data_IF_452632574037
#
_entry.id   IF_452632574037
#
_cell.length_a   1.000
_cell.length_b   1.000
_cell.length_c   1.000
_cell.angle_alpha   90.00
_cell.angle_beta   90.00
_cell.angle_gamma   90.00
#
_symmetry.space_group_name_H-M   'P 1'
#
loop_
_entity.id
_entity.type
_entity.pdbx_description
1 polymer ?
#
# COMPACT_ATOMS: atom_id res chain seq x y z
N UNK A 1 -5.95 -78.96 -5.11
CA UNK A 1 -5.10 -78.35 -5.73
C UNK A 1 -6.19 -77.23 -6.51
N UNK A 2 -7.46 -77.14 -6.93
CA UNK A 2 -8.31 -75.95 -7.37
C UNK A 2 -8.77 -74.99 -5.44
N UNK A 3 -8.57 -75.50 -4.52
CA UNK A 3 -8.63 -74.21 -3.65
C UNK A 3 -7.45 -73.58 -3.19
N UNK A 4 -6.56 -74.12 -3.10
CA UNK A 4 -4.95 -73.22 -3.42
C UNK A 4 -4.67 -72.69 -4.16
N UNK A 5 -5.14 -72.26 -5.37
CA UNK A 5 -5.50 -71.84 -6.24
C UNK A 5 -6.39 -70.02 -6.21
N UNK A 6 -7.43 -70.97 -5.36
CA UNK A 6 -8.23 -69.44 -4.90
C UNK A 6 -7.69 -69.02 -3.87
N UNK A 7 -7.00 -69.42 -3.19
CA UNK A 7 -6.35 -69.14 -2.01
C UNK A 7 -5.07 -67.81 -2.40
N UNK A 8 -4.73 -68.75 -3.48
CA UNK A 8 -3.28 -67.78 -3.78
C UNK A 8 -3.98 -66.54 -4.52
N UNK A 9 -5.04 -66.17 -5.06
CA UNK A 9 -5.70 -65.19 -5.99
C UNK A 9 -6.38 -64.43 -4.93
N UNK A 10 -7.00 -64.88 -3.88
CA UNK A 10 -7.29 -64.11 -2.51
C UNK A 10 -6.58 -63.16 -2.36
N UNK A 11 -5.43 -63.71 -1.87
CA UNK A 11 -4.05 -63.05 -1.18
C UNK A 11 -3.39 -62.59 -2.45
N UNK A 12 -3.19 -63.02 -3.58
CA UNK A 12 -2.84 -61.39 -4.39
C UNK A 12 -3.81 -60.21 -3.97
N UNK A 13 -5.09 -60.27 -4.46
CA UNK A 13 -5.76 -59.35 -4.63
C UNK A 13 -6.11 -58.64 -3.00
N UNK A 14 -5.91 -58.91 -2.29
CA UNK A 14 -5.23 -58.45 -0.81
C UNK A 14 -4.27 -57.32 -0.69
N UNK A 15 -2.86 -58.30 -1.20
CA UNK A 15 -1.77 -57.33 -1.46
C UNK A 15 -1.89 -56.05 -2.52
N UNK A 16 -2.73 -56.29 -3.80
CA UNK A 16 -2.84 -54.85 -4.58
C UNK A 16 -3.66 -54.21 -4.03
N UNK A 17 -4.60 -54.31 -3.08
CA UNK A 17 -5.49 -53.60 -2.51
C UNK A 17 -4.40 -52.44 -1.84
N UNK A 18 -3.79 -53.42 -0.45
CA UNK A 18 -2.78 -52.89 0.76
C UNK A 18 -2.04 -52.12 -0.22
N UNK A 19 -1.08 -52.37 -1.09
CA UNK A 19 -0.42 -51.54 -1.88
C UNK A 19 -1.14 -50.05 -2.46
N UNK A 20 -2.14 -50.33 -3.23
CA UNK A 20 -2.93 -49.18 -3.87
C UNK A 20 -3.11 -48.86 -2.72
N UNK A 21 -3.89 -48.52 -0.99
CA UNK A 21 -4.12 -47.89 -0.39
C UNK A 21 -3.00 -47.25 0.82
N UNK A 22 -1.62 -47.93 0.34
CA UNK A 22 -0.48 -47.46 1.07
C UNK A 22 -0.02 -46.05 -0.29
N UNK A 23 0.12 -46.18 -1.79
CA UNK A 23 0.15 -45.26 -2.38
C UNK A 23 -0.91 -44.30 -2.56
N UNK A 24 -2.21 -44.53 -2.33
CA UNK A 24 -3.06 -43.48 -1.89
C UNK A 24 -3.04 -42.17 -0.58
N UNK A 25 -2.30 -42.78 -0.38
CA UNK A 25 -1.86 -42.30 1.19
C UNK A 25 -0.88 -41.29 1.15
N UNK A 26 0.43 -42.00 0.61
CA UNK A 26 1.76 -41.19 0.44
C UNK A 26 1.09 -40.40 -1.05
N UNK A 27 0.49 -40.17 -1.49
CA UNK A 27 -0.09 -39.23 -2.59
C UNK A 27 -0.53 -37.99 -2.06
N UNK A 28 -1.57 -38.33 -1.10
CA UNK A 28 -2.00 -37.04 -0.49
C UNK A 28 -1.18 -37.13 0.33
N UNK A 29 -0.41 -37.44 1.22
CA UNK A 29 0.54 -36.74 2.06
C UNK A 29 1.45 -35.90 1.01
N UNK A 30 1.79 -35.90 0.61
CA UNK A 30 2.65 -35.59 -0.72
C UNK A 30 2.18 -34.15 -1.74
N UNK A 31 0.84 -34.41 -2.30
CA UNK A 31 -0.02 -33.10 -2.56
C UNK A 31 -0.06 -32.37 -1.00
N UNK A 32 -0.21 -32.89 -0.36
CA UNK A 32 -0.52 -31.70 1.37
C UNK A 32 1.24 -31.11 1.25
N UNK A 33 2.00 -31.77 1.62
CA UNK A 33 3.33 -30.92 1.55
C UNK A 33 3.38 -30.51 0.13
N UNK A 34 3.56 -30.27 -0.99
CA UNK A 34 3.59 -29.72 -2.18
C UNK A 34 2.31 -28.57 -2.15
N UNK A 35 1.20 -28.27 -1.49
CA UNK A 35 0.09 -26.86 -1.22
C UNK A 35 1.12 -26.47 0.06
N UNK A 36 1.62 -26.87 0.95
CA UNK A 36 2.60 -26.35 2.21
C UNK A 36 3.96 -25.51 1.52
N UNK A 37 4.10 -26.19 1.10
CA UNK A 37 5.61 -25.76 0.17
C UNK A 37 5.39 -24.34 -0.65
N UNK A 38 4.17 -24.56 -1.49
CA UNK A 38 3.80 -23.49 -2.21
C UNK A 38 3.33 -22.26 -1.80
N UNK A 39 2.55 -22.99 -0.20
CA UNK A 39 2.41 -21.17 0.72
C UNK A 39 3.47 -20.38 1.11
N UNK A 40 4.23 -21.40 1.63
CA UNK A 40 5.52 -20.77 2.37
C UNK A 40 6.38 -20.22 1.12
N UNK A 41 6.25 -20.46 0.16
CA UNK A 41 7.38 -19.63 -0.83
C UNK A 41 6.35 -18.52 -1.45
N UNK A 42 5.10 -18.41 -1.62
CA UNK A 42 4.34 -17.36 -1.46
C UNK A 42 4.54 -16.35 -0.54
N UNK A 43 4.47 -16.52 0.77
CA UNK A 43 5.19 -15.87 1.81
C UNK A 43 6.25 -15.46 1.63
N UNK A 44 7.71 -16.03 1.54
CA UNK A 44 8.80 -15.59 1.06
C UNK A 44 9.06 -14.92 -0.24
N UNK A 45 8.44 -15.30 -0.87
CA UNK A 45 8.84 -14.31 -2.46
C UNK A 45 7.89 -12.81 -2.03
N UNK A 46 6.85 -12.96 -1.29
CA UNK A 46 6.05 -11.72 -0.75
C UNK A 46 7.01 -11.00 0.00
N UNK A 47 7.37 -11.25 1.19
CA UNK A 47 7.86 -10.54 1.97
C UNK A 47 9.31 -9.96 1.05
N UNK A 48 10.03 -10.71 0.46
CA UNK A 48 11.02 -10.01 -0.46
C UNK A 48 10.89 -8.91 -1.23
N UNK A 49 9.23 -8.95 -2.22
CA UNK A 49 9.04 -8.26 -2.91
C UNK A 49 8.95 -6.92 -2.24
N UNK A 50 8.33 -7.32 -0.80
CA UNK A 50 8.06 -5.47 0.19
C UNK A 50 9.49 -5.15 0.53
N UNK A 51 10.45 -6.12 1.10
CA UNK A 51 11.71 -5.30 1.04
C UNK A 51 12.47 -4.92 0.22
N UNK A 52 12.51 -5.20 -1.31
CA UNK A 52 12.55 -4.40 -2.59
C UNK A 52 11.95 -3.05 -2.23
N UNK A 53 10.42 -3.15 -2.14
CA UNK A 53 9.60 -1.72 -2.31
C UNK A 53 9.87 -0.97 -1.30
N UNK A 54 10.59 -1.36 0.03
CA UNK A 54 10.81 0.11 0.85
C UNK A 54 12.04 0.37 0.79
N UNK A 55 12.47 0.82 -0.50
CA UNK A 55 13.38 1.73 -1.09
C UNK A 55 12.55 2.59 -1.39
N UNK A 56 11.42 2.76 -1.52
CA UNK A 56 10.49 4.21 -1.83
C UNK A 56 9.83 4.62 -0.59
N UNK A 57 10.15 4.17 0.52
CA UNK A 57 9.59 4.32 1.95
C UNK A 57 10.76 5.00 2.89
N UNK A 58 10.44 5.96 3.84
CA UNK A 58 11.92 6.73 4.47
C UNK A 58 12.13 4.98 5.14
N UNK A 59 13.53 4.52 5.41
CA UNK A 59 14.02 3.78 6.13
C UNK A 59 13.84 3.32 7.41
N UNK A 60 13.07 2.58 7.61
CA UNK A 60 12.57 1.27 8.53
C UNK A 60 13.57 0.35 8.73
N UNK A 61 14.93 -0.14 9.68
CA UNK A 61 15.15 -1.45 9.69
C UNK A 61 14.68 -2.43 10.72
N UNK A 62 13.85 -1.67 11.48
CA UNK A 62 12.40 -2.52 12.24
C UNK A 62 11.55 -2.79 11.11
N UNK A 63 11.06 -2.73 10.61
CA UNK A 63 10.16 -3.22 9.26
C UNK A 63 11.04 -3.94 8.27
N UNK A 64 12.53 -3.71 7.94
CA UNK A 64 13.40 -4.59 6.96
C UNK A 64 13.25 -5.89 7.80
N UNK A 65 13.54 -5.83 9.21
CA UNK A 65 14.25 -7.18 10.31
C UNK A 65 12.75 -8.24 10.21
N UNK A 66 11.48 -7.30 10.52
CA UNK A 66 10.51 -8.00 10.59
C UNK A 66 10.10 -8.48 9.15
N UNK A 67 10.24 -8.29 7.83
CA UNK A 67 9.89 -8.77 7.30
C UNK A 67 10.93 -9.86 6.50
N UNK A 68 12.26 -10.09 7.21
CA UNK A 68 13.22 -10.79 6.49
C UNK A 68 12.75 -11.66 7.89
N UNK A 69 12.42 -12.08 8.80
CA UNK A 69 12.15 -12.85 9.40
C UNK A 69 11.25 -13.61 9.72
N UNK A 70 10.09 -13.25 8.78
CA UNK A 70 8.97 -13.80 7.92
C UNK A 70 9.61 -14.74 6.99
N UNK A 71 10.15 -14.30 6.21
CA UNK A 71 11.08 -14.81 4.81
C UNK A 71 11.87 -15.93 5.15
N UNK A 72 12.55 -15.71 6.43
CA UNK A 72 13.18 -16.69 7.33
C UNK A 72 12.82 -17.98 7.37
N UNK A 73 11.54 -17.43 8.21
CA UNK A 73 10.95 -18.67 9.29
C UNK A 73 9.81 -19.50 7.50
N UNK A 74 9.73 -18.66 6.89
CA UNK A 74 8.98 -19.49 5.95
C UNK A 74 9.90 -19.74 4.67
N UNK A 75 11.17 -19.91 4.66
CA UNK A 75 12.47 -20.63 4.37
C UNK A 75 13.02 -21.32 4.66
N UNK A 76 12.96 -21.70 6.21
CA UNK A 76 13.19 -23.18 7.40
C UNK A 76 11.87 -23.85 7.16
N UNK A 77 10.83 -23.34 7.21
CA UNK A 77 9.73 -24.37 6.91
C UNK A 77 9.85 -24.92 5.54
N UNK A 78 10.38 -24.53 4.71
CA UNK A 78 10.25 -25.06 3.39
C UNK A 78 11.57 -26.00 3.65
N UNK A 79 13.00 -25.89 3.89
CA UNK A 79 13.44 -26.77 3.93
C UNK A 79 13.34 -28.06 4.91
N UNK A 80 12.43 -27.47 5.84
CA UNK A 80 11.96 -29.04 6.45
C UNK A 80 10.83 -29.87 5.81
N UNK A 81 10.08 -29.40 5.13
CA UNK A 81 8.97 -30.24 4.40
C UNK A 81 9.71 -30.87 3.03
N UNK A 82 10.53 -29.94 2.43
CA UNK A 82 11.27 -30.30 1.07
C UNK A 82 12.98 -30.05 1.39
N UNK A 83 13.82 -30.85 1.82
CA UNK A 83 15.37 -30.12 2.28
C UNK A 83 16.08 -30.25 0.60
N UNK A 84 15.47 -31.21 -0.43
CA UNK A 84 15.67 -30.85 -1.90
C UNK A 84 15.86 -29.69 -2.77
N UNK A 85 15.30 -28.89 -2.12
CA UNK A 85 15.11 -27.43 -2.71
C UNK A 85 16.60 -27.05 -2.92
N UNK A 86 17.11 -26.64 -4.51
CA UNK A 86 18.72 -26.59 -4.20
C UNK A 86 18.53 -24.43 -4.10
N UNK A 87 19.94 -24.43 -3.87
CA UNK A 87 19.36 -22.72 -3.43
C UNK A 87 18.62 -22.30 -1.90
N UNK A 88 18.21 -22.80 -1.67
CA UNK A 88 17.48 -22.74 0.10
C UNK A 88 18.11 -22.21 0.52
N UNK A 89 18.96 -23.17 1.00
CA UNK A 89 20.21 -22.37 2.15
C UNK A 89 21.35 -21.29 1.66
N UNK A 90 21.60 -20.90 0.55
CA UNK A 90 22.00 -19.68 0.32
C UNK A 90 21.00 -18.45 0.65
N UNK A 91 19.95 -18.67 0.57
CA UNK A 91 18.84 -17.61 0.56
C UNK A 91 18.29 -17.04 2.07
N UNK A 92 18.81 -18.87 3.11
CA UNK A 92 18.21 -18.77 4.65
C UNK A 92 19.84 -17.82 4.61
N UNK A 93 21.04 -17.92 4.57
CA UNK A 93 22.04 -17.36 4.74
C UNK A 93 21.93 -15.60 4.62
N UNK A 94 21.81 -15.69 3.50
CA UNK A 94 21.52 -14.36 2.68
C UNK A 94 20.61 -13.04 3.95
N UNK A 95 19.44 -14.13 4.73
CA UNK A 95 18.58 -13.42 4.98
C UNK A 95 18.77 -13.30 6.41
N UNK A 96 19.83 -14.04 6.84
CA UNK A 96 20.20 -14.21 8.90
C UNK A 96 20.95 -12.40 8.27
N UNK A 97 21.74 -12.52 7.30
CA UNK A 97 23.15 -11.53 7.28
C UNK A 97 22.05 -10.17 6.87
N UNK A 98 21.03 -10.31 6.31
CA UNK A 98 20.13 -9.11 6.22
C UNK A 98 19.16 -9.00 7.87
N UNK A 99 18.98 -9.80 8.45
CA UNK A 99 18.39 -9.50 9.87
C UNK A 99 19.56 -8.79 10.83
N UNK A 100 20.86 -9.66 10.83
CA UNK A 100 22.02 -8.70 11.80
C UNK A 100 22.42 -7.24 10.70
N UNK A 101 22.29 -6.97 9.58
CA UNK A 101 22.42 -5.80 9.30
C UNK A 101 21.59 -4.56 9.59
N UNK A 102 20.29 -5.29 9.60
CA UNK A 102 18.86 -4.28 9.76
C UNK A 102 19.27 -4.11 11.35
N UNK A 103 19.74 -4.82 12.55
CA UNK A 103 19.96 -4.93 14.13
C UNK A 103 21.03 -3.82 14.09
N UNK A 104 21.99 -4.02 13.27
CA UNK A 104 23.06 -2.68 13.62
C UNK A 104 22.57 -1.75 13.74
N UNK A 105 21.70 -1.16 12.05
CA UNK A 105 20.87 0.22 12.23
C UNK A 105 19.74 0.91 12.31
N UNK A 106 19.45 -0.23 13.70
CA UNK A 106 18.31 0.17 14.74
C UNK A 106 18.71 1.54 15.38
N UNK A 107 19.81 2.12 15.08
CA UNK A 107 20.02 3.43 16.19
C UNK A 107 19.97 4.20 15.10
N UNK A 108 19.35 4.14 13.94
CA UNK A 108 19.15 5.34 12.82
C UNK A 108 18.19 5.14 12.51
N UNK A 109 16.97 5.76 12.95
CA UNK A 109 15.31 6.10 12.43
C UNK A 109 15.33 6.84 11.63
N UNK A 110 15.58 6.50 10.06
CA UNK A 110 14.80 7.62 8.50
C UNK A 110 14.27 8.85 9.40
N UNK A 111 14.34 9.64 8.57
CA UNK A 111 14.09 10.66 8.96
C UNK A 111 12.57 10.79 8.15
N UNK A 112 11.55 10.56 9.08
CA UNK A 112 9.94 10.76 8.06
C UNK A 112 9.60 11.80 7.41
N UNK A 113 10.33 12.81 8.03
CA UNK A 113 9.60 14.43 7.74
C UNK A 113 10.59 14.99 6.59
N UNK A 114 10.98 13.94 6.09
CA UNK A 114 11.85 14.45 4.25
C UNK A 114 11.44 13.53 3.30
N UNK A 115 10.00 12.88 3.59
CA UNK A 115 9.64 12.36 2.65
C UNK A 115 8.81 12.65 1.39
N UNK A 116 9.44 12.67 0.41
CA UNK A 116 9.03 13.69 -0.79
C UNK A 116 8.10 12.48 -1.51
N UNK A 117 6.78 12.89 -1.78
CA UNK A 117 6.09 12.35 -2.35
C UNK A 117 6.55 12.63 -4.35
N UNK A 118 6.16 11.03 -4.40
CA UNK A 118 6.91 10.37 -6.18
C UNK A 118 5.77 11.39 -6.86
N UNK A 119 6.53 11.86 -7.91
CA UNK A 119 5.39 12.56 -9.11
C UNK A 119 4.93 11.90 -9.40
N UNK A 120 5.23 10.88 -9.92
CA UNK A 120 3.94 9.75 -10.86
C UNK A 120 3.13 9.19 -10.04
N UNK A 121 2.03 9.52 -10.37
CA UNK A 121 0.68 9.06 -9.88
C UNK A 121 0.60 7.26 -9.50
N UNK A 122 1.05 6.49 -10.46
CA UNK A 122 1.23 5.13 -10.44
C UNK A 122 2.26 4.82 -9.05
N UNK A 123 3.00 5.44 -9.36
CA UNK A 123 4.27 5.40 -8.25
C UNK A 123 3.71 5.52 -6.70
N UNK A 124 2.94 6.73 -6.57
CA UNK A 124 2.12 7.11 -5.42
C UNK A 124 1.00 5.98 -4.81
N UNK A 125 0.45 5.23 -5.94
CA UNK A 125 -0.42 4.10 -5.47
C UNK A 125 0.46 2.89 -5.54
N UNK A 126 1.23 2.71 -6.08
CA UNK A 126 2.22 1.62 -5.63
C UNK A 126 2.80 1.50 -4.30
N UNK A 127 3.27 3.02 -3.75
CA UNK A 127 3.32 3.31 -2.20
C UNK A 127 2.45 3.42 -0.97
N UNK A 128 1.35 3.49 -1.73
CA UNK A 128 -0.10 3.55 -0.61
C UNK A 128 -0.40 1.84 -0.88
N UNK A 129 -0.22 1.06 -1.78
CA UNK A 129 -0.74 -0.27 -1.67
C UNK A 129 0.46 -1.22 -0.25
N UNK A 130 1.60 -1.03 -0.96
CA UNK A 130 2.82 -1.23 -0.22
C UNK A 130 2.71 -1.00 1.60
N UNK A 131 2.47 0.30 1.64
CA UNK A 131 2.03 0.29 2.92
C UNK A 131 1.10 -0.16 3.35
N UNK A 132 -0.10 -0.36 2.90
CA UNK A 132 -1.35 -1.14 2.61
C UNK A 132 -1.24 -2.49 3.60
N UNK A 133 -0.33 -3.37 2.68
CA UNK A 133 0.15 -4.50 2.32
C UNK A 133 1.21 -4.78 4.14
N UNK A 134 2.26 -3.92 4.14
CA UNK A 134 2.99 -4.00 5.45
C UNK A 134 2.20 -4.09 6.97
N UNK A 135 1.51 -3.14 6.97
CA UNK A 135 0.09 -2.85 7.76
C UNK A 135 -0.39 -4.03 7.86
N UNK A 136 -0.97 -4.89 7.19
CA UNK A 136 -1.27 -6.57 6.83
C UNK A 136 -0.42 -7.32 7.73
N UNK A 137 0.87 -7.23 7.45
CA UNK A 137 1.71 -8.31 7.22
C UNK A 137 2.27 -7.97 9.07
N UNK A 138 2.43 -6.82 9.76
CA UNK A 138 2.33 -6.72 10.61
C UNK A 138 1.63 -7.10 11.86
N UNK A 139 0.32 -6.60 11.64
CA UNK A 139 -0.41 -7.25 12.16
C UNK A 139 -0.57 -8.99 12.07
N UNK A 140 -0.42 -9.32 11.15
CA UNK A 140 -0.44 -10.61 11.46
C UNK A 140 0.45 -11.70 11.96
N UNK A 141 1.74 -10.82 12.23
CA UNK A 141 3.36 -11.45 12.85
C UNK A 141 2.71 -11.09 14.13
N UNK A 142 1.98 -9.88 14.30
CA UNK A 142 2.12 -9.89 15.78
C UNK A 142 0.83 -10.72 16.66
N UNK A 143 -0.37 -11.13 15.69
CA UNK A 143 -0.95 -11.97 16.37
C UNK A 143 -0.59 -13.32 16.43
N UNK A 144 0.65 -13.98 15.86
CA UNK A 144 1.56 -15.18 15.78
C UNK A 144 2.65 -14.44 17.16
N UNK A 145 2.38 -14.09 17.65
CA UNK A 145 3.58 -13.84 18.76
C UNK A 145 4.92 -13.54 18.32
N UNK A 146 5.13 -13.38 17.18
CA UNK A 146 6.52 -13.31 16.50
C UNK A 146 6.63 -11.94 16.41
N UNK A 147 5.66 -10.41 16.65
CA UNK A 147 6.33 -9.41 17.00
C UNK A 147 5.63 -8.95 18.53
N UNK A 148 6.27 -8.44 19.00
CA UNK A 148 6.00 -7.46 20.32
C UNK A 148 5.07 -6.49 19.83
N UNK A 149 4.31 -6.17 21.21
CA UNK A 149 2.74 -5.42 20.94
C UNK A 149 3.78 -3.74 20.76
N UNK A 150 4.67 -3.52 21.27
CA UNK A 150 5.21 -2.41 21.46
C UNK A 150 5.44 -2.04 20.10
N UNK A 151 6.59 -2.47 19.43
CA UNK A 151 7.20 -2.78 18.24
C UNK A 151 5.90 -2.64 16.93
N UNK A 152 4.74 -3.19 17.11
CA UNK A 152 3.54 -3.83 16.50
C UNK A 152 3.18 -2.27 16.15
N UNK A 153 3.00 -1.66 17.67
CA UNK A 153 2.39 -0.11 17.75
C UNK A 153 3.28 0.86 16.92
N UNK A 154 4.36 1.07 17.46
CA UNK A 154 5.05 1.77 17.14
C UNK A 154 4.70 1.93 15.32
N UNK A 155 5.35 0.78 14.72
CA UNK A 155 5.62 0.91 13.12
C UNK A 155 4.17 0.77 12.73
N UNK A 156 2.66 0.53 13.23
CA UNK A 156 1.36 0.88 12.69
C UNK A 156 1.23 2.36 12.67
N UNK A 157 1.46 2.97 14.19
CA UNK A 157 1.34 4.11 14.17
C UNK A 157 1.72 4.93 12.68
N UNK A 158 3.65 4.91 12.58
CA UNK A 158 4.21 5.06 11.91
C UNK A 158 3.83 5.25 10.17
N UNK A 159 3.28 3.55 10.08
CA UNK A 159 2.66 3.80 8.65
C UNK A 159 1.40 4.24 8.44
N UNK A 160 0.56 4.07 9.85
CA UNK A 160 -0.50 5.29 9.01
C UNK A 160 -0.40 6.71 9.18
N UNK A 161 0.40 7.08 9.62
CA UNK A 161 0.90 8.78 9.48
C UNK A 161 1.70 8.95 8.15
N UNK A 162 2.16 8.10 7.30
CA UNK A 162 2.64 8.06 6.35
C UNK A 162 1.66 8.11 5.25
N UNK A 163 0.67 7.10 5.59
CA UNK A 163 -0.20 6.68 4.87
C UNK A 163 -1.17 8.26 4.69
N UNK A 164 -1.54 8.67 5.50
CA UNK A 164 -2.41 10.25 5.63
C UNK A 164 -1.41 11.14 5.18
N UNK A 165 -0.19 11.26 5.32
CA UNK A 165 0.54 12.17 4.63
C UNK A 165 0.93 12.10 3.23
N UNK A 166 0.82 11.31 2.63
CA UNK A 166 0.67 10.38 1.05
C UNK A 166 -0.68 10.99 0.86
N UNK A 167 -1.75 10.16 1.42
CA UNK A 167 -3.15 10.98 0.81
C UNK A 167 -3.48 12.43 0.61
N UNK A 168 -2.86 13.57 1.68
CA UNK A 168 -3.41 14.74 2.05
C UNK A 168 -2.37 15.44 0.83
N UNK A 169 -0.94 14.93 0.76
CA UNK A 169 0.00 15.84 -0.32
C UNK A 169 -0.43 15.65 -1.80
N UNK A 170 -1.18 14.23 -1.88
CA UNK A 170 -1.84 13.75 -3.24
C UNK A 170 -2.98 14.57 -3.53
N UNK A 171 -4.01 15.03 -2.62
CA UNK A 171 -4.79 15.70 -2.65
C UNK A 171 -4.70 17.26 -2.61
N UNK A 172 -3.85 17.59 -2.25
CA UNK A 172 -3.11 18.98 -2.21
C UNK A 172 -2.93 19.30 -3.68
N UNK A 173 -1.79 18.55 -4.32
CA UNK A 173 -1.23 18.53 -5.26
C UNK A 173 -1.91 18.67 -6.43
N UNK A 174 -3.19 17.74 -6.82
CA UNK A 174 -4.18 17.54 -7.36
C UNK A 174 -5.15 18.87 -7.47
N UNK A 175 -5.45 19.38 -6.03
CA UNK A 175 -6.26 20.63 -5.35
C UNK A 175 -5.30 22.56 -6.71
N UNK A 176 -4.32 22.06 -6.14
CA UNK A 176 -3.14 23.01 -7.11
C UNK A 176 -3.49 22.86 -8.53
N UNK A 177 -3.19 21.81 -8.85
CA UNK A 177 -2.76 21.68 -10.57
C UNK A 177 -4.40 21.94 -11.19
N UNK A 178 -5.56 21.76 -10.40
CA UNK A 178 -6.94 21.89 -10.97
C UNK A 178 -7.05 23.59 -10.40
N UNK A 179 -6.51 24.36 -9.53
CA UNK A 179 -6.64 25.90 -9.65
C UNK A 179 -5.73 26.08 -10.55
N UNK A 180 -4.74 25.79 -10.67
CA UNK A 180 -3.37 26.51 -12.37
C UNK A 180 -4.36 25.97 -12.97
N UNK A 181 -5.45 25.46 -13.39
CA UNK A 181 -6.44 25.05 -14.49
C UNK A 181 -7.66 26.13 -14.88
N UNK A 182 -7.49 27.07 -13.82
CA UNK A 182 -8.44 27.66 -13.64
C UNK A 182 -10.09 26.54 -13.26
N UNK A 183 -9.67 25.09 -13.08
CA UNK A 183 -11.31 25.00 -12.46
C UNK A 183 -11.17 24.42 -11.08
N UNK A 184 -11.68 25.49 -10.87
CA UNK A 184 -11.55 26.21 -9.40
C UNK A 184 -13.06 25.26 -8.07
N UNK A 185 -14.01 24.71 -9.21
CA UNK A 185 -14.73 23.81 -8.03
C UNK A 185 -14.14 22.12 -7.98
N UNK A 186 -13.26 21.63 -8.78
CA UNK A 186 -12.72 20.67 -8.95
C UNK A 186 -11.39 21.00 -8.00
N UNK A 187 -10.53 22.25 -7.67
CA UNK A 187 -9.90 22.55 -6.42
C UNK A 187 -10.72 22.14 -5.58
N UNK A 188 -11.79 23.06 -4.93
CA UNK A 188 -12.07 23.07 -4.06
C UNK A 188 -12.60 21.85 -3.47
N UNK A 189 -13.01 20.63 -4.04
CA UNK A 189 -13.55 19.75 -3.78
C UNK A 189 -12.18 18.60 -3.24
N UNK A 190 -11.07 18.89 -4.18
CA UNK A 190 -9.72 18.13 -3.40
C UNK A 190 -9.28 18.48 -2.25
N UNK A 191 -9.65 19.95 -1.88
CA UNK A 191 -9.27 20.76 -0.85
C UNK A 191 -10.28 20.43 0.36
N UNK A 192 -11.63 20.49 0.26
CA UNK A 192 -12.16 19.96 1.25
C UNK A 192 -12.08 18.42 1.66
N UNK A 193 -12.25 17.55 0.41
CA UNK A 193 -11.48 16.37 0.86
C UNK A 193 -10.90 15.90 1.79
N UNK A 194 -9.44 17.08 1.40
CA UNK A 194 -8.15 16.69 2.29
C UNK A 194 -8.47 17.06 4.02
N UNK A 195 -9.20 18.13 4.00
CA UNK A 195 -9.71 18.41 5.33
C UNK A 195 -10.59 17.36 5.84
N UNK A 196 -11.69 16.96 5.05
CA UNK A 196 -12.32 15.79 5.53
C UNK A 196 -11.54 14.43 6.21
N UNK A 197 -10.50 14.34 5.35
CA UNK A 197 -9.91 12.98 5.48
C UNK A 197 -9.05 13.58 6.95
N UNK A 198 -8.15 14.81 7.39
CA UNK A 198 -7.15 15.09 8.31
C UNK A 198 -8.40 15.20 9.29
N UNK A 199 -9.68 15.68 9.55
CA UNK A 199 -10.90 15.60 10.31
C UNK A 199 -11.34 14.60 10.87
N UNK A 200 -11.25 13.36 9.81
CA UNK A 200 -11.76 11.64 10.63
C UNK A 200 -10.35 11.20 10.92
N UNK A 201 -9.02 11.34 11.14
CA UNK A 201 -8.11 10.81 11.63
C UNK A 201 -7.83 10.78 13.13
N UNK A 202 -8.22 9.64 13.67
CA UNK A 202 -8.31 9.92 15.18
C UNK A 202 -6.72 10.31 15.83
N UNK A 203 -5.88 10.63 15.36
CA UNK A 203 -4.71 11.46 15.81
C UNK A 203 -4.28 12.86 15.65
N UNK A 204 -4.14 13.30 15.86
CA UNK A 204 -4.20 14.82 15.76
C UNK A 204 -2.30 15.10 15.79
N UNK A 205 -2.44 15.77 15.21
CA UNK A 205 -0.35 15.71 14.75
C UNK A 205 -0.30 17.19 14.53
N UNK A 206 1.19 18.03 14.39
CA UNK A 206 1.74 19.38 13.88
C UNK A 206 1.61 19.54 12.75
N UNK A 207 1.61 18.35 12.04
CA UNK A 207 1.33 17.79 10.60
C UNK A 207 -0.11 18.24 10.05
N UNK A 208 -1.08 17.54 10.48
CA UNK A 208 -2.30 18.11 10.66
C UNK A 208 -2.87 19.39 10.87
N UNK A 209 -2.27 19.85 11.87
CA UNK A 209 -2.34 21.40 12.11
C UNK A 209 -2.21 22.50 11.14
N UNK A 210 -0.73 22.33 10.77
CA UNK A 210 0.31 22.90 9.58
C UNK A 210 -0.66 22.87 8.27
N UNK A 211 -1.31 21.61 7.64
CA UNK A 211 -1.51 21.07 6.49
C UNK A 211 -3.37 21.82 6.66
N UNK A 212 -3.35 22.04 7.95
CA UNK A 212 -5.06 22.44 8.01
C UNK A 212 -5.20 23.57 7.50
N UNK A 213 -4.38 24.59 8.19
CA UNK A 213 -4.34 26.01 7.69
C UNK A 213 -4.09 26.41 6.44
N UNK A 214 -3.15 25.63 6.00
CA UNK A 214 -2.50 25.72 4.85
C UNK A 214 -3.29 25.61 3.79
N UNK A 215 -4.07 24.43 3.85
CA UNK A 215 -5.59 24.70 2.90
C UNK A 215 -6.81 24.92 2.90
N UNK A 216 -7.10 25.41 4.07
CA UNK A 216 -8.16 26.50 4.58
C UNK A 216 -7.41 28.08 3.72
N UNK A 217 -6.17 28.30 3.57
CA UNK A 217 -6.32 29.22 3.03
C UNK A 217 -5.79 29.24 1.34
N UNK A 218 -5.83 28.18 1.02
CA UNK A 218 -6.23 27.78 -0.37
C UNK A 218 -7.69 27.75 -0.98
N UNK A 219 -8.61 27.29 -0.09
CA UNK A 219 -10.01 27.26 -0.02
C UNK A 219 -10.03 29.19 -0.19
N UNK A 220 -9.97 29.74 0.47
CA UNK A 220 -10.01 31.03 0.88
C UNK A 220 -9.77 32.09 -0.47
N UNK A 221 -8.15 31.95 -0.95
CA UNK A 221 -7.78 31.76 -2.39
C UNK A 221 -8.70 31.62 -3.35
N UNK A 222 -9.10 31.02 -3.76
CA UNK A 222 -10.22 30.43 -4.10
C UNK A 222 -11.34 31.11 -4.41
N UNK A 223 -12.14 31.48 -3.29
CA UNK A 223 -13.52 32.43 -3.04
C UNK A 223 -13.10 33.63 -3.19
N UNK A 224 -11.98 34.25 -3.28
CA UNK A 224 -11.55 35.48 -3.81
C UNK A 224 -11.44 35.42 -5.21
N UNK A 225 -10.68 34.80 -5.48
CA UNK A 225 -10.70 34.28 -7.28
C UNK A 225 -12.08 34.34 -7.92
N UNK A 226 -12.85 33.80 -7.53
CA UNK A 226 -14.18 33.42 -7.95
C UNK A 226 -15.04 34.90 -7.81
N UNK A 227 -14.71 35.58 -6.72
CA UNK A 227 -15.76 36.62 -6.40
C UNK A 227 -15.04 37.42 -7.20
N UNK A 228 -14.20 37.38 -7.37
CA UNK A 228 -13.25 38.94 -8.90
C UNK A 228 -13.71 38.65 -9.78
N UNK A 229 -13.21 37.16 -10.54
CA UNK A 229 -13.94 37.16 -11.55
C UNK A 229 -15.56 37.32 -11.68
N UNK A 230 -16.48 37.00 -11.18
CA UNK A 230 -17.72 36.92 -11.35
C UNK A 230 -18.29 38.70 -10.98
N UNK A 231 -17.26 39.45 -10.50
CA UNK A 231 -17.17 40.95 -10.33
C UNK A 231 -16.60 41.75 -11.43
N UNK A 232 -15.55 40.97 -12.42
CA UNK A 232 -15.56 41.42 -14.00
C UNK A 232 -16.21 41.13 -14.62
N UNK A 233 -16.94 39.97 -15.05
CA UNK A 233 -17.60 39.72 -16.06
C UNK A 233 -19.28 40.51 -15.70
N UNK A 234 -19.58 40.90 -14.62
CA UNK A 234 -20.82 41.59 -13.68
C UNK A 234 -20.49 43.05 -14.45
N UNK A 235 -19.29 42.92 -14.37
CA UNK A 235 -19.13 44.90 -15.24
C UNK A 235 -18.65 44.89 -16.46
N UNK A 236 -18.25 43.43 -17.21
CA UNK A 236 -18.54 43.41 -18.54
C UNK A 236 -19.24 43.24 -19.35
N UNK A 237 -20.44 42.61 -18.62
CA UNK A 237 -22.27 42.45 -19.03
C UNK A 237 -22.62 44.20 -18.61
N UNK A 238 -22.73 44.61 -18.20
CA UNK A 238 -23.11 45.88 -17.19
C UNK A 238 -22.37 46.99 -18.17
N UNK A 239 -21.27 46.98 -18.70
CA UNK A 239 -20.97 47.87 -19.46
C UNK A 239 -21.20 47.31 -21.33
N UNK A 240 -21.82 46.43 -21.89
CA UNK A 240 -22.30 45.72 -22.62
C UNK A 240 -23.22 46.21 -22.62
N UNK A 241 -24.50 46.09 -22.06
CA UNK A 241 -26.07 47.10 -22.21
C UNK A 241 -25.89 48.07 -22.06
N UNK A 242 -24.70 48.86 -21.33
CA UNK A 242 -25.12 50.48 -21.50
C UNK A 242 -24.47 50.48 -22.85
N UNK A 243 -23.44 49.98 -23.65
CA UNK A 243 -22.97 50.24 -24.79
C UNK A 243 -24.33 49.76 -25.92
N UNK A 244 -24.77 48.69 -25.69
CA UNK A 244 -26.14 48.36 -26.43
C UNK A 244 -27.42 49.12 -26.54
N UNK A 245 -27.84 50.06 -25.53
CA UNK A 245 -28.75 51.10 -25.33
C UNK A 245 -27.96 52.33 -26.00
N UNK A 246 -26.68 52.39 -25.55
CA UNK A 246 -26.23 54.01 -26.42
C UNK A 246 -26.61 54.00 -27.89
N UNK A 247 -26.21 52.64 -28.41
CA UNK A 247 -26.65 52.15 -30.07
C UNK A 247 -27.79 52.91 -30.43
N UNK A 248 -28.84 52.11 -29.11
CA UNK A 248 -30.05 52.40 -29.81
C UNK A 248 -30.79 53.64 -29.69
N UNK A 249 -29.83 55.02 -29.09
CA UNK A 249 -30.66 56.17 -28.74
C UNK A 249 -29.62 57.22 -29.38
N UNK A 250 -28.37 56.37 -29.75
CA UNK A 250 -27.86 57.27 -31.18
C UNK A 250 -29.12 57.71 -32.14
N UNK A 251 -29.20 59.07 -32.55
CA UNK A 251 -29.73 59.79 -33.67
C UNK A 251 -29.50 59.23 -35.01
N UNK A 252 -30.27 58.84 -35.79
CA UNK A 252 -30.08 58.15 -37.17
C UNK A 252 -29.85 59.29 -37.99
N UNK A 253 -28.06 58.81 -38.16
CA UNK A 253 -27.74 59.63 -39.50
C UNK A 253 -28.07 60.18 -40.55
N UNK A 254 -29.20 61.21 -40.98
CA UNK A 254 -29.64 61.56 -42.32
C UNK A 254 -28.29 61.53 -43.21
N UNK A 255 -28.67 60.84 -44.65
CA UNK A 255 -27.89 60.91 -45.49
C UNK A 255 -28.45 61.69 -46.52
#
# INVERSE_FOLDING_TARGET
MIAIIIGLLITLVVLVVVVSAFQQHKEKQDAEKRVKVAKQKAIMDESEELILNLVNLPSSPKLTRILANRSLTAATTMRELKPEVKGLEDRINALKAQIKAAEELTTSQGNDENFVLPENEQQVLAVLQCIKKLRVIIKSEQKKGALDPQTFTQEDQRLDAMQLKINIESLMKRGIQAQNKEMFGSARQYFEKALQTMANHPIKTDYINTKTSEIEQQLEDITDSLKTTNASDAAKRAKEEENELDILFQPKKKW
#
